data_IF_154861356230
#
_entry.id   IF_154861356230
#
_cell.length_a   1.000
_cell.length_b   1.000
_cell.length_c   1.000
_cell.angle_alpha   90.00
_cell.angle_beta   90.00
_cell.angle_gamma   90.00
#
_symmetry.space_group_name_H-M   'P 1'
#
loop_
_entity.id
_entity.type
_entity.pdbx_description
1 polymer ?
#
# COMPACT_ATOMS: atom_id res chain seq x y z
N UNK A 1 25.58 -8.50 1.57
CA UNK A 1 24.66 -8.73 3.22
C UNK A 1 23.41 -8.24 3.48
N UNK A 2 22.06 -8.56 3.73
CA UNK A 2 20.68 -7.40 3.08
C UNK A 2 20.90 -6.35 4.64
N UNK A 3 20.80 -5.54 3.54
CA UNK A 3 20.47 -4.19 4.52
C UNK A 3 19.42 -4.59 5.44
N UNK A 4 19.78 -4.29 6.93
CA UNK A 4 18.29 -4.24 7.75
C UNK A 4 17.75 -2.60 7.48
N UNK A 5 16.65 -2.31 7.33
CA UNK A 5 15.99 -1.15 7.40
C UNK A 5 15.53 -0.93 9.12
N UNK A 6 15.05 0.25 9.04
CA UNK A 6 14.96 1.04 10.59
C UNK A 6 13.41 0.62 10.77
N UNK A 7 13.69 0.06 12.39
CA UNK A 7 11.95 -0.02 12.74
C UNK A 7 11.06 1.24 12.83
N UNK A 8 10.01 1.49 13.32
CA UNK A 8 9.33 2.34 13.42
C UNK A 8 10.12 3.00 14.80
N UNK A 9 10.24 2.17 15.50
CA UNK A 9 10.72 3.08 16.77
C UNK A 9 11.84 3.67 16.82
N UNK A 10 12.41 3.35 16.24
CA UNK A 10 14.15 3.48 15.63
C UNK A 10 14.23 5.40 14.95
N UNK A 11 13.41 4.80 13.99
CA UNK A 11 12.28 6.23 13.27
C UNK A 11 12.16 7.24 13.71
N UNK A 12 11.82 7.34 14.78
CA UNK A 12 10.83 8.04 15.55
C UNK A 12 9.06 7.90 15.20
N UNK A 13 8.61 6.86 14.67
CA UNK A 13 7.52 7.08 14.23
C UNK A 13 6.79 6.07 15.34
N UNK A 14 5.42 6.81 15.70
CA UNK A 14 4.50 6.66 16.81
C UNK A 14 2.96 6.09 16.29
N UNK A 15 2.46 5.84 17.20
CA UNK A 15 0.61 5.75 16.79
C UNK A 15 0.74 4.33 16.28
N UNK A 16 -0.88 4.29 16.19
CA UNK A 16 -1.60 3.33 15.58
C UNK A 16 -0.79 2.66 14.66
N UNK A 17 -0.44 3.22 13.36
CA UNK A 17 0.22 2.64 12.10
C UNK A 17 1.93 1.95 12.63
N UNK A 18 2.36 2.27 13.80
CA UNK A 18 3.81 2.07 14.48
C UNK A 18 3.04 0.88 15.29
N UNK A 19 2.22 0.76 15.78
CA UNK A 19 1.82 0.06 17.06
C UNK A 19 0.95 -1.69 15.80
N UNK A 20 0.97 -1.51 14.90
CA UNK A 20 0.17 -2.19 13.69
C UNK A 20 1.47 -2.75 13.39
N UNK A 21 2.69 -2.21 13.51
CA UNK A 21 3.64 -2.56 12.61
C UNK A 21 3.65 -2.62 10.84
N UNK A 22 2.90 -1.46 10.55
CA UNK A 22 2.50 -1.06 9.30
C UNK A 22 3.37 -0.40 8.36
N UNK A 23 4.35 0.75 9.31
CA UNK A 23 5.71 0.97 8.79
C UNK A 23 7.04 0.13 8.20
N UNK A 24 6.76 -0.88 9.05
CA UNK A 24 7.84 -1.80 8.82
C UNK A 24 7.43 -3.04 8.08
N UNK A 25 6.53 -3.53 8.18
CA UNK A 25 5.54 -4.24 7.41
C UNK A 25 5.44 -4.07 5.61
N UNK A 26 4.98 -3.15 5.24
CA UNK A 26 5.80 -2.89 3.93
C UNK A 26 6.15 -3.19 2.84
N UNK A 27 7.65 -3.61 3.49
CA UNK A 27 8.78 -4.05 3.16
C UNK A 27 9.05 -5.24 2.68
N UNK A 28 8.08 -6.17 3.54
CA UNK A 28 7.83 -7.73 2.89
C UNK A 28 6.78 -7.29 2.07
N UNK A 29 6.48 -6.35 1.42
CA UNK A 29 5.08 -6.44 0.37
C UNK A 29 6.58 -6.06 -1.52
N UNK A 30 7.60 -5.36 -0.70
CA UNK A 30 8.09 -4.82 -2.34
C UNK A 30 9.63 -6.19 -2.16
N UNK A 31 10.06 -6.03 -3.67
CA UNK A 31 11.30 -6.98 -3.70
C UNK A 31 11.87 -5.57 -4.63
N UNK A 32 13.45 -5.85 -4.44
CA UNK A 32 14.30 -4.95 -5.42
C UNK A 32 13.76 -5.42 -6.68
N UNK A 33 14.10 -4.11 -7.34
CA UNK A 33 13.99 -4.67 -9.17
C UNK A 33 12.67 -4.83 -9.50
N UNK A 34 11.73 -4.53 -8.43
CA UNK A 34 10.13 -4.47 -9.11
C UNK A 34 9.99 -3.22 -10.09
N UNK A 35 9.26 -3.66 -10.69
CA UNK A 35 8.76 -2.12 -11.62
C UNK A 35 8.32 -1.11 -10.66
N UNK A 36 7.12 -0.43 -10.71
CA UNK A 36 6.54 1.05 -9.87
C UNK A 36 5.34 0.16 -9.92
N UNK A 37 4.61 -0.11 -8.55
CA UNK A 37 3.82 -1.03 -8.25
C UNK A 37 2.07 0.04 -7.93
N UNK A 38 1.22 -0.22 -8.30
CA UNK A 38 0.03 0.39 -8.17
C UNK A 38 -0.40 0.33 -6.78
N UNK A 39 -1.37 1.26 -5.60
CA UNK A 39 -1.03 0.63 -4.64
C UNK A 39 -1.92 0.11 -4.45
N UNK A 40 -2.98 -0.53 -4.88
CA UNK A 40 -3.43 -1.90 -4.94
C UNK A 40 -3.03 -3.00 -4.63
N UNK A 41 -1.91 -3.33 -5.57
CA UNK A 41 -1.06 -4.24 -5.37
C UNK A 41 -0.44 -4.63 -3.92
N UNK A 42 0.52 -3.16 -3.53
CA UNK A 42 0.69 -3.38 -2.52
C UNK A 42 -0.05 -3.89 -1.66
N UNK A 43 -1.14 -3.13 -1.12
CA UNK A 43 -2.66 -3.26 -0.04
C UNK A 43 -2.66 -4.66 -0.19
N UNK A 44 -3.09 -5.09 -1.33
CA UNK A 44 -3.08 -6.79 -1.47
C UNK A 44 -2.06 -7.59 -1.39
N UNK A 45 -0.90 -7.32 -1.13
CA UNK A 45 0.48 -8.37 -0.76
C UNK A 45 0.18 -7.86 1.26
N UNK A 46 0.14 -6.53 1.37
CA UNK A 46 -0.02 -6.21 2.93
C UNK A 46 -1.40 -7.18 3.63
N UNK A 47 -2.62 -7.11 2.61
CA UNK A 47 -3.23 -7.93 3.33
C UNK A 47 -3.32 -9.79 3.06
N UNK A 48 -2.50 -10.01 2.54
CA UNK A 48 -2.31 -11.27 2.59
C UNK A 48 -1.21 -12.00 3.68
N UNK A 49 0.48 -10.88 3.88
CA UNK A 49 0.89 -11.15 4.60
C UNK A 49 1.02 -11.10 6.10
N UNK A 50 -0.11 -9.75 6.66
CA UNK A 50 -0.56 -9.53 7.38
C UNK A 50 -1.84 -8.97 8.15
N UNK A 51 -2.80 -10.27 7.63
CA UNK A 51 -4.03 -10.24 7.76
C UNK A 51 -4.86 -10.01 9.55
N UNK A 52 -4.24 -10.26 9.90
CA UNK A 52 -4.69 -9.94 11.28
C UNK A 52 -4.29 -8.08 11.74
N UNK A 53 -3.40 -7.72 10.79
CA UNK A 53 -3.24 -6.13 11.44
C UNK A 53 -4.66 -5.83 9.86
N UNK A 54 -4.51 -5.92 9.25
CA UNK A 54 -5.18 -5.44 8.50
C UNK A 54 -6.57 -5.59 8.68
N UNK A 55 -7.27 -7.11 9.30
CA UNK A 55 -8.14 -6.98 9.62
C UNK A 55 -8.69 -5.91 10.99
N UNK A 56 -7.85 -5.61 11.76
CA UNK A 56 -8.06 -4.68 12.68
C UNK A 56 -8.56 -3.21 12.22
N UNK A 57 -7.70 -2.85 11.11
CA UNK A 57 -7.61 -1.67 10.25
C UNK A 57 -9.44 -1.84 9.58
N UNK A 58 -9.31 -2.54 9.05
CA UNK A 58 -10.71 -2.81 8.61
C UNK A 58 -11.85 -2.96 9.90
N UNK A 59 -12.00 -3.48 10.48
CA UNK A 59 -12.78 -3.05 11.56
C UNK A 59 -13.39 -1.70 12.39
N UNK A 60 -11.70 -0.90 12.24
CA UNK A 60 -11.68 0.79 12.82
C UNK A 60 -12.05 1.32 11.80
N UNK A 61 -11.99 0.90 10.93
CA UNK A 61 -12.32 2.21 9.70
C UNK A 61 -13.17 1.51 8.44
N UNK A 62 -13.13 0.64 8.41
CA UNK A 62 -13.66 0.31 7.25
C UNK A 62 -12.98 0.07 5.68
N UNK A 63 -13.29 -0.38 4.59
CA UNK A 63 -12.46 -0.51 3.59
C UNK A 63 -12.56 0.62 2.80
N UNK A 64 -13.83 0.98 2.44
CA UNK A 64 -13.88 2.15 1.79
C UNK A 64 -14.82 3.36 2.22
N UNK A 65 -15.02 4.72 1.77
CA UNK A 65 -15.47 5.39 2.80
C UNK A 65 -17.05 5.47 2.13
N UNK A 66 -17.70 5.59 3.33
CA UNK A 66 -19.06 5.01 3.48
C UNK A 66 -20.01 6.52 3.86
N UNK A 67 -20.91 6.89 3.70
CA UNK A 67 -21.86 8.02 4.70
C UNK A 67 -21.15 8.64 5.38
N UNK A 68 -21.34 9.48 6.35
CA UNK A 68 -20.27 10.00 7.22
C UNK A 68 -19.09 9.92 7.61
N UNK A 69 -18.35 8.77 7.20
CA UNK A 69 -17.50 8.41 7.31
C UNK A 69 -16.27 8.96 6.23
N UNK A 70 -15.22 9.39 6.68
CA UNK A 70 -14.41 10.59 6.28
C UNK A 70 -13.17 9.58 5.47
N UNK A 71 -13.03 8.60 6.27
CA UNK A 71 -11.72 7.48 6.02
C UNK A 71 -11.73 5.87 5.77
N UNK A 72 -10.69 5.42 5.42
CA UNK A 72 -10.46 4.21 4.91
C UNK A 72 -9.60 3.51 5.25
N UNK A 73 -9.09 2.49 4.81
CA UNK A 73 -7.93 1.51 5.06
C UNK A 73 -7.22 1.84 4.38
N UNK A 74 -7.07 2.04 2.94
CA UNK A 74 -6.68 2.34 1.83
C UNK A 74 -6.27 3.39 2.21
N UNK A 75 -6.86 4.74 2.42
CA UNK A 75 -6.47 6.14 2.62
C UNK A 75 -5.87 6.35 3.94
N UNK A 76 -5.77 5.09 5.42
CA UNK A 76 -4.91 5.54 6.21
C UNK A 76 -3.39 4.53 5.45
N UNK A 77 -2.97 3.84 4.70
CA UNK A 77 -2.24 3.21 4.41
C UNK A 77 -1.25 4.10 3.66
N UNK A 78 -2.41 4.72 2.67
CA UNK A 78 -1.71 5.90 1.47
C UNK A 78 -0.60 6.58 2.49
N UNK A 79 -1.67 7.18 3.24
CA UNK A 79 -0.52 8.22 4.21
C UNK A 79 0.70 7.54 4.85
N UNK A 80 0.43 6.66 5.75
CA UNK A 80 1.30 5.73 6.11
C UNK A 80 2.60 5.74 5.11
N UNK A 81 2.38 4.80 4.30
CA UNK A 81 3.61 5.06 3.53
C UNK A 81 3.94 6.07 2.74
N UNK A 82 3.27 7.09 2.32
CA UNK A 82 4.05 8.49 1.94
C UNK A 82 4.61 9.08 2.75
N UNK A 83 4.24 8.68 4.04
CA UNK A 83 5.58 9.28 5.31
C UNK A 83 6.63 8.59 4.98
N UNK A 84 6.87 6.91 4.85
CA UNK A 84 8.11 6.57 4.67
C UNK A 84 8.47 6.97 3.05
N UNK A 85 8.02 7.39 2.25
CA UNK A 85 8.47 7.79 0.89
C UNK A 85 8.87 9.59 1.52
N UNK A 86 8.17 10.25 2.00
CA UNK A 86 8.79 11.57 2.74
C UNK A 86 10.06 11.56 3.29
N UNK A 87 10.20 10.35 3.68
CA UNK A 87 11.88 10.24 4.77
C UNK A 87 13.03 9.09 3.65
N UNK A 88 12.59 8.94 2.57
CA UNK A 88 13.57 8.51 1.54
C UNK A 88 14.06 6.88 1.82
N UNK A 89 12.91 6.42 2.73
CA UNK A 89 12.70 4.55 2.96
C UNK A 89 12.16 4.09 2.05
N UNK A 90 10.96 4.69 1.22
CA UNK A 90 10.15 4.05 0.19
C UNK A 90 10.16 5.39 -0.36
N UNK A 91 9.97 4.81 -2.43
CA UNK A 91 9.75 5.33 -3.01
C UNK A 91 8.15 5.30 -3.53
N UNK A 92 7.84 6.95 -4.27
CA UNK A 92 6.52 7.02 -4.71
C UNK A 92 6.86 7.84 -5.94
N UNK A 93 5.57 7.27 -6.50
CA UNK A 93 5.07 8.67 -7.80
C UNK A 93 3.74 8.66 -8.08
N UNK A 94 3.04 9.18 -9.17
CA UNK A 94 1.88 9.40 -9.59
C UNK A 94 1.57 8.44 -10.42
N UNK A 95 0.70 7.79 -10.87
CA UNK A 95 0.45 7.11 -12.05
C UNK A 95 -1.04 6.72 -12.41
N UNK A 96 -1.31 5.80 -13.45
CA UNK A 96 -3.04 5.52 -13.26
C UNK A 96 -3.33 5.22 -12.64
N UNK A 97 -4.77 5.49 -12.23
CA UNK A 97 -5.45 4.45 -11.23
C UNK A 97 -6.34 3.86 -11.76
N UNK A 98 -6.00 2.13 -11.83
CA UNK A 98 -6.78 1.08 -12.64
C UNK A 98 -7.51 -0.01 -11.96
N UNK A 99 -7.07 0.25 -10.59
CA UNK A 99 -7.88 -0.30 -9.53
C UNK A 99 -9.21 0.05 -9.05
N UNK A 100 -9.77 -1.04 -7.65
CA UNK A 100 -10.97 -0.49 -7.50
C UNK A 100 -11.27 0.53 -6.47
N UNK A 101 -10.91 1.78 -6.51
CA UNK A 101 -10.46 2.74 -4.90
C UNK A 101 -11.45 3.26 -4.87
N UNK A 102 -12.44 2.51 -4.45
CA UNK A 102 -13.88 3.05 -4.33
C UNK A 102 -14.09 4.28 -3.15
N UNK A 103 -12.91 4.90 -2.81
CA UNK A 103 -13.49 6.63 -2.12
C UNK A 103 -12.82 7.67 -3.62
N UNK A 104 -12.32 6.74 -4.15
CA UNK A 104 -11.27 8.43 -5.19
C UNK A 104 -12.26 7.87 -6.60
N UNK A 105 -12.00 9.54 -6.92
CA UNK A 105 -12.63 9.77 -8.77
C UNK A 105 -11.54 10.11 -9.13
N UNK A 106 -10.14 10.01 -8.28
CA UNK A 106 -9.00 10.07 -9.28
C UNK A 106 -8.57 9.72 -10.39
N UNK A 107 -8.52 10.33 -11.14
CA UNK A 107 -7.78 9.28 -12.21
C UNK A 107 -5.96 8.87 -11.89
N UNK A 108 -5.52 9.37 -11.12
CA UNK A 108 -4.09 9.03 -10.91
C UNK A 108 -4.40 8.45 -9.19
N UNK A 109 -3.51 7.60 -9.05
CA UNK A 109 -3.38 6.95 -8.01
C UNK A 109 -1.25 6.86 -7.39
N UNK A 110 -0.72 6.79 -5.97
CA UNK A 110 0.22 6.70 -6.01
C UNK A 110 0.65 5.17 -6.36
N UNK A 111 2.44 4.88 -7.20
CA UNK A 111 3.12 4.23 -6.88
C UNK A 111 3.63 3.83 -6.06
N UNK A 112 4.42 2.71 -5.59
CA UNK A 112 5.32 2.45 -5.08
C UNK A 112 6.51 1.59 -5.20
N UNK A 113 7.98 1.81 -4.40
CA UNK A 113 8.78 0.80 -5.25
C UNK A 113 9.77 1.10 -3.94
N UNK A 114 10.67 0.13 -4.05
CA UNK A 114 12.23 0.31 -3.59
C UNK A 114 12.93 0.70 -3.81
N UNK A 115 14.16 2.14 -3.19
CA UNK A 115 15.64 2.22 -3.58
C UNK A 115 16.33 1.05 -4.16
N UNK A 116 17.06 1.36 -5.04
CA UNK A 116 17.06 2.05 -6.15
C UNK A 116 15.78 2.04 -6.98
N UNK A 117 15.07 3.62 -7.44
CA UNK A 117 14.00 3.42 -8.02
C UNK A 117 14.27 2.75 -9.69
N UNK A 118 12.99 2.62 -9.79
CA UNK A 118 12.81 2.00 -11.30
C UNK A 118 12.77 2.95 -12.61
N UNK A 119 12.84 2.72 -13.78
CA UNK A 119 12.63 3.83 -14.79
C UNK A 119 11.10 4.10 -14.46
N UNK A 120 10.86 5.78 -15.30
CA UNK A 120 9.30 6.33 -14.23
C UNK A 120 8.39 5.36 -15.26
N UNK A 121 8.84 5.15 -16.24
CA UNK A 121 7.61 4.49 -17.12
C UNK A 121 7.51 2.97 -16.77
N UNK A 122 8.28 2.50 -16.03
CA UNK A 122 8.45 0.96 -15.72
C UNK A 122 7.25 0.83 -14.81
N UNK A 123 5.88 0.87 -14.88
CA UNK A 123 4.67 0.29 -13.79
C UNK A 123 4.13 -0.82 -13.98
N UNK A 124 3.80 -1.21 -13.16
CA UNK A 124 2.87 -2.80 -12.97
C UNK A 124 1.37 -2.12 -12.28
N UNK A 125 0.63 -2.11 -13.16
CA UNK A 125 -1.01 -1.42 -12.72
C UNK A 125 -1.53 -2.79 -11.95
N UNK A 126 -2.49 -2.29 -11.20
CA UNK A 126 -3.04 -3.04 -10.36
C UNK A 126 -4.19 -4.02 -11.16
N UNK A 127 -4.64 -3.48 -12.23
CA UNK A 127 -5.21 -4.30 -13.70
C UNK A 127 -4.67 -5.43 -13.75
N UNK A 128 -3.69 -5.23 -14.37
CA UNK A 128 -2.92 -6.26 -15.12
C UNK A 128 -2.38 -7.32 -13.95
N UNK A 129 -1.37 -6.82 -12.63
CA UNK A 129 -1.62 -7.67 -11.28
C UNK A 129 -2.89 -8.49 -10.99
N UNK A 130 -4.12 -8.16 -10.77
CA UNK A 130 -5.57 -8.67 -10.69
C UNK A 130 -5.70 -9.70 -11.57
N UNK A 131 -5.44 -9.23 -12.86
CA UNK A 131 -5.91 -10.27 -14.26
C UNK A 131 -5.08 -11.44 -13.69
N UNK A 132 -3.33 -11.42 -13.73
CA UNK A 132 -2.66 -12.43 -13.77
C UNK A 132 -3.04 -13.54 -12.45
N UNK A 133 -3.80 -12.60 -11.66
CA UNK A 133 -4.11 -13.90 -10.52
C UNK A 133 -5.28 -14.29 -10.58
N UNK A 134 -5.85 -14.15 -11.68
CA UNK A 134 -7.20 -14.42 -11.78
C UNK A 134 -8.17 -13.91 -11.20
N UNK A 135 -7.82 -12.48 -10.88
CA UNK A 135 -9.13 -11.70 -9.70
C UNK A 135 -9.79 -10.73 -10.78
N UNK A 136 -11.52 -10.48 -10.70
CA UNK A 136 -12.11 -9.17 -10.86
C UNK A 136 -11.52 -8.20 -10.66
N UNK A 137 -10.45 -7.60 -11.56
CA UNK A 137 -9.64 -6.07 -11.35
C UNK A 137 -10.83 -4.73 -10.50
N UNK A 138 -12.07 -5.04 -11.18
CA UNK A 138 -12.99 -4.20 -10.24
C UNK A 138 -13.51 -4.75 -8.97
N UNK A 139 -13.39 -5.59 -8.53
CA UNK A 139 -13.66 -6.24 -7.61
C UNK A 139 -12.72 -6.43 -5.96
N UNK A 140 -13.05 -5.63 -4.90
CA UNK A 140 -11.68 -6.12 -3.89
C UNK A 140 -12.28 -7.09 -2.54
N UNK A 141 -11.37 -8.32 -2.72
CA UNK A 141 -11.75 -9.26 -1.88
C UNK A 141 -10.98 -8.73 -0.42
N UNK A 142 -12.17 -8.72 0.67
CA UNK A 142 -11.53 -8.36 2.16
C UNK A 142 -11.05 -10.08 2.45
N UNK A 143 -10.24 -9.95 3.86
CA UNK A 143 -9.39 -10.86 4.14
C UNK A 143 -10.53 -12.04 4.64
N UNK A 144 -10.86 -12.95 4.54
CA UNK A 144 -11.47 -14.04 5.01
C UNK A 144 -11.64 -14.33 5.88
#
# INVERSE_FOLDING_TARGET
>A
MRRRHRTSAEAGYSGIAAELGVYDDVFLCLSPGEPWLEHGIVEHRYKELCPTAYRQMIDRWGHVIQGPRRYSVTAFLTRTWARLAADGLLAAQLGPATGVYQHTRNTTILYWALPPVPARQRIWPWADFATDLGINPHCWTLPG
#
